data_IF_038873656790
#
_entry.id   IF_038873656790
#
_cell.length_a   1.000
_cell.length_b   1.000
_cell.length_c   1.000
_cell.angle_alpha   90.00
_cell.angle_beta   90.00
_cell.angle_gamma   90.00
#
_symmetry.space_group_name_H-M   'P 1'
#
loop_
_entity.id
_entity.type
_entity.pdbx_description
1 polymer ?
#
# COMPACT_ATOMS: atom_id res chain seq x y z
N UNK A 1 8.06 1.43 -19.39
CA UNK A 1 7.34 1.91 -18.05
C UNK A 1 5.80 2.38 -17.94
N UNK A 2 5.56 1.82 -16.80
CA UNK A 2 4.40 2.13 -16.97
C UNK A 2 3.48 3.63 -16.79
N UNK A 3 2.66 4.30 -17.72
CA UNK A 3 2.22 5.91 -17.72
C UNK A 3 1.79 5.86 -16.69
N UNK A 4 0.79 4.85 -15.87
CA UNK A 4 -0.04 5.00 -14.87
C UNK A 4 0.07 5.12 -13.31
N UNK A 5 1.63 4.31 -13.20
CA UNK A 5 2.19 3.98 -11.99
C UNK A 5 3.30 4.64 -11.67
N UNK A 6 3.66 5.21 -10.55
CA UNK A 6 4.85 5.69 -9.80
C UNK A 6 5.53 5.12 -8.62
N UNK A 7 6.36 5.22 -8.69
CA UNK A 7 7.30 4.81 -7.25
C UNK A 7 8.06 6.12 -6.91
N UNK A 8 7.82 6.07 -5.42
CA UNK A 8 9.07 7.16 -4.79
C UNK A 8 10.18 6.80 -4.13
N UNK A 9 10.97 7.00 -4.11
CA UNK A 9 12.13 6.53 -3.45
C UNK A 9 11.93 5.95 -1.76
N UNK A 10 12.44 5.25 -1.03
CA UNK A 10 12.82 4.91 0.07
C UNK A 10 12.65 5.86 1.09
N UNK A 11 11.26 6.19 2.21
CA UNK A 11 11.29 6.86 3.19
C UNK A 11 11.61 6.57 4.52
N UNK A 12 12.52 7.03 4.99
CA UNK A 12 13.16 6.67 6.55
C UNK A 12 11.98 6.57 7.51
N UNK A 13 11.18 7.68 6.98
CA UNK A 13 10.14 8.36 8.22
C UNK A 13 8.95 6.93 7.96
N UNK A 14 9.33 5.63 7.16
CA UNK A 14 8.29 5.26 6.98
C UNK A 14 9.35 3.37 6.79
N UNK A 15 10.57 3.47 7.74
CA UNK A 15 11.18 2.20 7.85
C UNK A 15 12.30 1.93 6.48
N UNK A 16 12.12 3.10 5.78
CA UNK A 16 12.77 2.86 4.81
C UNK A 16 11.59 2.16 3.72
N UNK A 17 10.36 1.78 3.76
CA UNK A 17 9.46 1.80 2.78
C UNK A 17 8.85 2.66 1.85
N UNK A 18 8.41 2.46 0.84
CA UNK A 18 8.38 2.53 -0.36
C UNK A 18 6.34 3.29 -0.77
N UNK A 19 6.36 4.62 -1.21
CA UNK A 19 4.80 4.46 -1.33
C UNK A 19 4.74 4.66 -3.19
N UNK A 20 3.40 4.64 -3.31
CA UNK A 20 3.02 4.41 -4.83
C UNK A 20 2.06 5.54 -5.19
N UNK A 21 2.09 6.02 -6.82
CA UNK A 21 1.14 6.83 -7.34
C UNK A 21 0.45 5.96 -8.22
N UNK A 22 -0.55 5.66 -8.04
CA UNK A 22 -1.43 5.56 -9.39
C UNK A 22 -2.31 6.61 -9.91
N UNK A 23 -1.93 6.68 -11.20
CA UNK A 23 -2.40 7.70 -12.08
C UNK A 23 -3.88 6.70 -12.68
N UNK A 24 -5.32 7.04 -12.21
CA UNK A 24 -6.72 6.36 -12.38
C UNK A 24 -7.65 7.11 -12.14
N UNK A 25 -8.37 7.59 -13.34
CA UNK A 25 -9.80 8.28 -13.34
C UNK A 25 -10.92 7.61 -12.63
N UNK A 26 -11.74 8.76 -11.54
CA UNK A 26 -11.91 9.91 -11.68
C UNK A 26 -11.12 10.67 -10.49
N UNK A 27 -10.40 9.76 -9.41
CA UNK A 27 -10.03 9.36 -8.13
C UNK A 27 -8.84 8.92 -8.21
N UNK A 28 -7.15 9.51 -8.49
CA UNK A 28 -5.96 8.95 -8.25
C UNK A 28 -5.84 8.89 -6.95
N UNK A 29 -5.07 8.03 -6.86
CA UNK A 29 -4.73 7.32 -5.35
C UNK A 29 -3.01 7.82 -4.85
N UNK A 30 -2.87 8.06 -3.69
CA UNK A 30 -1.16 7.88 -3.40
C UNK A 30 -1.49 7.09 -2.14
N UNK A 31 -0.64 5.38 -2.28
CA UNK A 31 -0.81 4.45 -1.50
C UNK A 31 0.62 5.11 -0.55
N UNK A 32 0.48 4.73 0.59
CA UNK A 32 1.82 4.92 2.12
C UNK A 32 2.27 6.60 1.38
N UNK A 33 3.05 7.24 2.69
CA UNK A 33 3.44 8.64 2.85
C UNK A 33 4.80 8.04 2.10
N UNK A 34 4.95 9.33 1.21
CA UNK A 34 6.08 9.67 0.07
C UNK A 34 7.35 10.00 0.74
N UNK A 35 8.47 10.28 0.89
CA UNK A 35 9.53 11.47 1.76
C UNK A 35 8.35 12.99 1.36
N UNK A 36 8.43 13.78 1.73
CA UNK A 36 7.73 15.31 1.88
C UNK A 36 8.74 16.16 1.72
N UNK A 37 9.36 16.23 0.60
CA UNK A 37 10.08 17.19 0.01
C UNK A 37 8.82 18.43 -1.20
N UNK A 38 9.68 18.96 -1.04
CA UNK A 38 9.47 19.81 -1.87
C UNK A 38 9.12 19.39 -3.22
N UNK A 39 9.96 18.68 -4.02
CA UNK A 39 9.73 18.11 -5.45
C UNK A 39 8.58 16.93 -5.20
N UNK A 40 8.35 16.21 -4.54
CA UNK A 40 7.17 15.24 -4.19
C UNK A 40 6.47 15.94 -4.19
N UNK A 41 6.02 17.21 -3.43
CA UNK A 41 4.54 18.28 -3.24
C UNK A 41 4.57 18.72 -4.76
N UNK A 42 5.54 19.23 -5.58
CA UNK A 42 5.48 19.50 -6.64
C UNK A 42 4.86 18.39 -7.91
N UNK A 43 5.31 17.38 -7.56
CA UNK A 43 5.18 16.32 -8.75
C UNK A 43 3.38 15.76 -8.28
N UNK A 44 3.16 15.83 -6.68
CA UNK A 44 2.03 15.42 -6.76
C UNK A 44 0.90 16.03 -7.55
N UNK A 45 1.04 17.51 -7.02
CA UNK A 45 0.45 19.03 -7.41
C UNK A 45 -0.11 18.93 -8.90
N UNK A 46 1.09 18.39 -9.76
CA UNK A 46 1.25 18.21 -11.13
C UNK A 46 0.33 17.07 -11.67
N UNK A 47 0.81 15.89 -11.06
CA UNK A 47 -0.11 14.48 -11.43
C UNK A 47 -1.43 14.43 -11.13
N UNK A 48 -1.88 15.22 -10.09
CA UNK A 48 -3.33 15.59 -9.48
C UNK A 48 -3.59 16.27 -10.77
N UNK A 49 -3.63 17.58 -11.18
CA UNK A 49 -4.12 17.80 -12.17
C UNK A 49 -5.46 18.85 -11.25
N UNK A 50 -6.37 18.56 -11.74
CA UNK A 50 -8.00 19.29 -11.37
C UNK A 50 -8.46 18.66 -10.45
N UNK A 51 -7.93 16.71 -9.91
CA UNK A 51 -8.67 16.19 -10.03
C UNK A 51 -7.98 15.99 -7.90
N UNK A 52 -9.33 14.99 -7.24
CA UNK A 52 -8.68 15.47 -5.85
C UNK A 52 -8.17 13.79 -5.40
N UNK A 53 -7.25 13.90 -5.23
CA UNK A 53 -6.31 12.14 -5.20
C UNK A 53 -6.83 11.78 -4.05
N UNK A 54 -6.74 10.47 -3.18
CA UNK A 54 -7.10 9.83 -2.21
C UNK A 54 -5.70 9.23 -1.78
N UNK A 55 -5.52 9.73 -0.42
CA UNK A 55 -4.26 8.94 0.25
C UNK A 55 -4.79 7.87 0.94
N UNK A 56 -4.42 6.70 0.90
CA UNK A 56 -4.54 5.36 1.26
C UNK A 56 -3.48 4.73 2.19
N UNK A 57 -3.63 4.48 3.14
CA UNK A 57 -2.36 4.10 4.24
C UNK A 57 -2.46 2.51 4.05
N UNK A 58 -2.10 1.91 3.80
CA UNK A 58 -1.76 0.53 3.81
C UNK A 58 -1.16 -0.43 5.50
N UNK A 59 -0.99 0.64 6.22
CA UNK A 59 -0.50 0.50 7.44
C UNK A 59 0.09 1.53 8.34
N UNK A 60 0.06 1.58 9.93
CA UNK A 60 0.66 2.81 10.62
C UNK A 60 2.25 2.86 9.98
N UNK A 61 2.62 2.02 9.54
CA UNK A 61 4.26 2.16 8.85
C UNK A 61 4.29 2.94 7.80
N UNK A 62 3.40 2.86 7.15
CA UNK A 62 3.50 3.83 5.82
C UNK A 62 3.08 5.49 6.35
N UNK A 63 2.80 5.80 7.30
CA UNK A 63 2.31 6.96 7.92
C UNK A 63 2.79 8.37 7.36
N UNK A 64 5.01 7.86 7.77
CA UNK A 64 5.81 8.69 7.86
C UNK A 64 5.10 10.24 8.32
N UNK A 65 5.16 11.20 7.54
CA UNK A 65 4.89 12.38 7.86
C UNK A 65 3.98 12.92 7.11
N UNK A 66 2.61 12.00 7.40
CA UNK A 66 1.52 12.44 6.78
C UNK A 66 0.46 13.68 7.05
N UNK A 67 0.99 13.91 8.46
CA UNK A 67 0.61 15.64 8.72
C UNK A 67 1.46 16.62 8.10
N UNK A 68 1.82 16.63 7.67
CA UNK A 68 2.35 17.81 6.86
C UNK A 68 2.03 17.63 5.41
N UNK A 69 2.06 16.30 4.57
CA UNK A 69 1.11 16.11 3.53
C UNK A 69 0.02 16.77 3.21
N UNK A 70 -0.59 15.88 4.30
CA UNK A 70 -1.76 16.81 4.09
C UNK A 70 -2.37 18.32 4.43
N UNK A 71 -1.49 18.68 5.37
CA UNK A 71 -1.57 20.23 5.32
C UNK A 71 -0.94 20.82 4.01
N UNK A 72 -0.39 20.20 3.61
CA UNK A 72 0.47 20.88 2.05
C UNK A 72 -0.98 20.30 0.64
N UNK A 73 -1.23 19.67 0.56
CA UNK A 73 -2.12 18.61 -0.34
C UNK A 73 -3.47 19.31 -0.02
N UNK A 74 -4.32 18.89 0.86
CA UNK A 74 -5.79 18.73 1.81
C UNK A 74 -6.08 17.69 1.02
N UNK A 75 -5.58 16.44 0.93
CA UNK A 75 -6.20 15.28 0.13
C UNK A 75 -7.29 14.81 1.21
N UNK A 76 -8.32 13.92 1.16
CA UNK A 76 -8.45 13.18 1.85
C UNK A 76 -7.40 12.18 2.24
N UNK A 77 -8.00 11.58 3.67
CA UNK A 77 -6.97 9.89 3.94
C UNK A 77 -7.83 8.95 4.11
N UNK A 78 -7.82 8.20 3.57
CA UNK A 78 -8.32 6.68 3.76
C UNK A 78 -7.17 5.57 4.63
N UNK A 79 -8.07 5.28 5.86
CA UNK A 79 -7.07 4.01 6.56
C UNK A 79 -7.88 3.02 7.17
N UNK A 80 -7.75 1.83 8.07
CA UNK A 80 -8.33 0.79 8.32
C UNK A 80 -8.63 1.47 9.92
N UNK A 81 -9.67 1.49 10.31
CA UNK A 81 -10.15 2.17 11.39
C UNK A 81 -9.03 1.62 12.67
N UNK A 82 -8.59 0.20 12.89
CA UNK A 82 -7.86 0.23 13.90
C UNK A 82 -6.15 0.93 14.14
N UNK A 83 -6.22 2.00 13.18
CA UNK A 83 -4.89 2.63 12.63
C UNK A 83 -4.92 3.90 12.75
N UNK A 84 -6.47 4.83 12.92
CA UNK A 84 -6.81 6.25 12.93
C UNK A 84 -6.80 6.68 13.83
N UNK A 85 -6.47 5.87 15.27
CA UNK A 85 -6.31 6.61 16.72
C UNK A 85 -4.81 7.05 16.67
N UNK A 86 -4.18 6.43 15.69
CA UNK A 86 -2.64 7.31 15.00
C UNK A 86 -2.39 8.36 15.12
N UNK A 87 -3.53 8.93 14.56
CA UNK A 87 -3.47 10.27 13.37
C UNK A 87 -4.52 11.44 13.71
N UNK A 88 -4.77 11.22 14.99
CA UNK A 88 -5.79 12.36 15.72
C UNK A 88 -6.09 13.83 15.15
N UNK A 89 -4.74 13.99 14.69
CA UNK A 89 -4.66 15.63 13.79
C UNK A 89 -5.02 15.81 12.32
N UNK A 90 -5.63 14.67 11.93
CA UNK A 90 -5.68 14.99 10.76
C UNK A 90 -7.20 15.35 10.36
N UNK A 91 -7.29 16.83 9.56
CA UNK A 91 -8.51 16.88 9.37
C UNK A 91 -9.30 16.11 7.93
N UNK A 92 -9.19 15.58 7.31
CA UNK A 92 -10.12 14.71 6.11
C UNK A 92 -9.35 13.37 6.55
N UNK A 93 -9.90 12.53 7.85
CA UNK A 93 -9.51 10.97 7.65
C UNK A 93 -10.90 10.40 7.71
N UNK A 94 -10.99 9.75 6.72
CA UNK A 94 -12.18 8.57 6.50
C UNK A 94 -11.39 7.43 7.37
N UNK A 95 -12.39 6.21 7.58
CA UNK A 95 -12.19 4.82 8.32
C UNK A 95 -12.79 3.73 7.07
N UNK A 96 -12.13 2.89 6.92
CA UNK A 96 -13.25 1.40 6.93
C UNK A 96 -13.07 0.25 7.94
N UNK A 97 -13.64 -0.41 8.11
CA UNK A 97 -13.40 -1.38 8.59
C UNK A 97 -12.85 -2.98 8.57
N UNK A 98 -13.13 -3.76 7.07
CA UNK A 98 -13.47 -5.19 6.38
C UNK A 98 -12.58 -4.69 5.06
N UNK A 99 -13.56 -4.14 4.71
CA UNK A 99 -13.46 -3.46 2.94
C UNK A 99 -13.76 -2.09 2.59
N UNK A 100 -13.26 -1.69 1.61
CA UNK A 100 -13.72 -0.34 1.04
C UNK A 100 -13.71 -0.64 -0.40
N UNK A 101 -14.17 0.33 -1.15
CA UNK A 101 -14.27 0.30 -3.06
C UNK A 101 -14.19 2.00 -3.03
N UNK A 102 -12.56 2.24 -3.82
CA UNK A 102 -12.89 3.52 -4.06
C UNK A 102 -13.79 3.82 -4.99
N UNK A 103 -13.71 5.83 -5.21
CA UNK A 103 -14.48 6.07 -6.43
C UNK A 103 -14.29 5.58 -8.00
N UNK A 104 -12.53 5.24 -8.20
CA UNK A 104 -12.02 4.72 -9.18
C UNK A 104 -11.87 3.07 -9.28
N UNK A 105 -12.46 2.40 -8.34
CA UNK A 105 -12.96 1.03 -8.43
C UNK A 105 -11.88 0.41 -7.95
N UNK A 106 -10.98 0.73 -6.83
CA UNK A 106 -9.74 0.06 -6.07
C UNK A 106 -10.86 -0.61 -5.14
N UNK A 107 -10.59 -1.81 -4.57
CA UNK A 107 -10.91 -2.53 -4.17
C UNK A 107 -9.85 -2.64 -2.52
N UNK A 108 -10.31 -2.27 -1.23
CA UNK A 108 -9.47 -2.35 -0.17
C UNK A 108 -9.81 -3.91 0.49
N UNK A 109 -8.93 -4.41 1.41
CA UNK A 109 -9.16 -5.44 2.38
C UNK A 109 -8.45 -5.21 3.10
N UNK A 110 -9.27 -5.30 4.40
CA UNK A 110 -8.39 -5.29 5.78
C UNK A 110 -7.53 -6.83 5.93
N UNK A 111 -6.17 -6.58 6.49
CA UNK A 111 -4.93 -8.14 6.47
C UNK A 111 -4.48 -7.53 7.40
N UNK A 112 -4.68 -8.04 8.54
CA UNK A 112 -4.14 -7.93 9.63
C UNK A 112 -3.06 -8.80 10.22
N UNK A 113 -2.21 -8.30 10.68
CA UNK A 113 -0.96 -8.90 11.46
C UNK A 113 -0.11 -8.33 11.24
N UNK A 114 0.94 -7.84 10.09
CA UNK A 114 2.23 -6.71 10.33
C UNK A 114 1.73 -5.96 11.09
N UNK A 115 0.39 -4.74 10.92
CA UNK A 115 0.22 -3.91 12.12
C UNK A 115 -1.73 -4.21 12.14
N UNK A 116 -1.92 -3.90 13.38
CA UNK A 116 -3.71 -4.20 13.25
C UNK A 116 -4.54 -3.85 12.35
N UNK A 117 -4.65 -3.18 11.58
CA UNK A 117 -4.96 -2.02 10.93
C UNK A 117 -4.47 -2.35 9.48
N UNK A 118 -3.54 -3.37 9.46
CA UNK A 118 -3.20 -3.34 7.85
C UNK A 118 -3.86 -3.67 6.84
N UNK A 119 -3.68 -3.09 5.66
CA UNK A 119 -4.59 -3.55 4.11
C UNK A 119 -3.91 -3.77 3.58
N UNK A 120 -4.60 -4.65 2.21
CA UNK A 120 -3.68 -4.09 0.84
C UNK A 120 -4.96 -3.69 -0.27
N UNK A 121 -4.35 -3.14 -1.47
CA UNK A 121 -5.11 -2.36 -2.26
C UNK A 121 -5.07 -3.00 -3.56
N UNK A 122 -6.33 -3.57 -4.14
CA UNK A 122 -6.16 -4.37 -5.56
C UNK A 122 -6.87 -3.43 -6.46
N UNK A 123 -6.08 -2.52 -7.71
CA UNK A 123 -5.97 -2.19 -8.58
C UNK A 123 -6.44 -3.12 -9.49
N UNK A 124 -7.87 -2.90 -10.34
CA UNK A 124 -8.53 -4.12 -11.46
C UNK A 124 -7.92 -3.93 -12.90
N UNK A 125 -7.91 -4.60 -13.81
CA UNK A 125 -7.49 -3.96 -15.37
C UNK A 125 -8.32 -2.61 -15.39
N UNK A 126 -7.30 -1.97 -16.29
CA UNK A 126 -6.30 -2.10 -16.80
C UNK A 126 -5.21 -2.00 -15.98
N UNK A 127 -5.14 -1.35 -14.73
CA UNK A 127 -3.56 -1.03 -13.88
C UNK A 127 -3.19 -2.82 -13.28
N UNK A 128 -4.20 -3.53 -12.70
CA UNK A 128 -4.15 -4.66 -12.67
C UNK A 128 -2.59 -5.41 -11.74
N UNK A 129 -2.38 -4.33 -10.45
CA UNK A 129 -1.75 -4.15 -9.54
C UNK A 129 -2.34 -4.30 -8.02
N UNK A 130 -1.54 -5.21 -6.80
CA UNK A 130 -2.04 -5.38 -5.91
C UNK A 130 -0.92 -4.74 -5.22
N UNK A 131 -1.33 -3.69 -4.21
CA UNK A 131 -0.32 -2.75 -3.28
C UNK A 131 -0.34 -3.91 -1.99
N UNK A 132 0.33 -4.47 -1.58
CA UNK A 132 0.34 -5.48 -0.65
C UNK A 132 0.51 -4.71 0.45
N UNK A 133 1.26 -3.59 0.56
CA UNK A 133 1.69 -2.96 1.77
C UNK A 133 2.61 -3.61 2.62
N UNK A 134 2.98 -4.04 3.66
CA UNK A 134 3.87 -5.27 4.64
C UNK A 134 3.44 -6.60 4.83
N UNK A 135 2.39 -6.77 3.81
CA UNK A 135 1.75 -7.77 4.47
C UNK A 135 2.31 -9.34 3.54
N UNK A 136 3.08 -8.57 2.30
CA UNK A 136 4.16 -9.74 1.38
C UNK A 136 5.48 -8.41 1.05
N UNK A 137 6.32 -9.20 1.48
CA UNK A 137 7.96 -8.22 1.34
C UNK A 137 8.27 -8.75 0.72
N UNK A 138 9.86 -8.40 0.10
CA UNK A 138 10.63 -8.73 -0.66
C UNK A 138 11.37 -9.41 -0.12
N UNK A 139 11.49 -11.07 -0.90
CA UNK A 139 12.46 -11.83 -0.29
C UNK A 139 13.69 -12.11 -1.14
N UNK A 140 13.73 -11.86 -2.44
CA UNK A 140 14.93 -11.84 -3.73
C UNK A 140 14.20 -11.38 -4.82
N UNK A 141 15.44 -11.31 -6.16
CA UNK A 141 14.91 -10.88 -7.28
C UNK A 141 13.46 -11.92 -7.36
N UNK A 142 12.41 -10.97 -8.11
CA UNK A 142 11.04 -11.75 -8.52
C UNK A 142 10.62 -12.69 -7.34
N UNK A 143 10.58 -12.09 -6.38
CA UNK A 143 9.79 -12.73 -5.31
C UNK A 143 9.57 -12.03 -3.90
N UNK A 144 8.15 -12.19 -3.40
CA UNK A 144 7.40 -11.69 -2.66
C UNK A 144 6.72 -12.61 -1.69
N UNK A 145 6.96 -12.60 -0.60
CA UNK A 145 6.24 -13.08 0.81
C UNK A 145 6.23 -12.90 2.27
N UNK A 146 5.75 -13.99 2.70
CA UNK A 146 5.47 -13.77 4.36
C UNK A 146 6.30 -14.01 4.93
N UNK A 147 6.79 -12.68 5.89
CA UNK A 147 8.05 -13.21 6.63
C UNK A 147 7.30 -12.87 8.22
N UNK A 148 7.95 -13.36 9.32
CA UNK A 148 7.90 -13.12 10.31
C UNK A 148 8.99 -11.68 11.14
N UNK A 149 8.77 -10.80 11.33
CA UNK A 149 9.51 -9.94 12.01
C UNK A 149 9.02 -9.27 13.15
N UNK A 150 10.42 -8.33 13.70
CA UNK A 150 9.97 -8.60 15.27
C UNK A 150 9.12 -7.75 15.50
N UNK A 151 8.57 -6.47 14.30
CA UNK A 151 7.27 -5.45 15.02
C UNK A 151 6.64 -6.37 14.34
N UNK A 152 6.25 -7.92 13.69
CA UNK A 152 5.05 -8.06 13.36
C UNK A 152 4.14 -8.21 14.73
N UNK A 153 3.15 -7.74 14.71
CA UNK A 153 1.79 -7.80 15.62
C UNK A 153 1.17 -9.06 15.76
N UNK A 154 1.34 -9.43 14.89
CA UNK A 154 0.15 -10.84 15.23
C UNK A 154 0.76 -12.18 13.94
N UNK A 155 1.10 -12.89 14.41
CA UNK A 155 2.16 -13.61 12.86
C UNK A 155 0.95 -14.62 12.77
N UNK A 156 0.00 -15.33 13.27
CA UNK A 156 -0.80 -16.09 12.72
C UNK A 156 -2.24 -15.45 12.22
N UNK A 157 -2.16 -14.14 12.21
CA UNK A 157 -3.33 -13.05 11.89
C UNK A 157 -2.72 -12.87 10.70
N UNK A 158 -1.46 -12.37 10.20
CA UNK A 158 -0.87 -12.85 9.38
C UNK A 158 -0.82 -13.31 8.23
N UNK A 159 -0.53 -14.99 8.60
CA UNK A 159 -0.81 -16.05 7.80
C UNK A 159 -2.39 -16.09 7.38
N UNK A 160 -3.06 -16.25 8.32
CA UNK A 160 -4.81 -15.88 7.80
C UNK A 160 -5.33 -15.15 6.89
N UNK A 161 -4.22 -13.70 7.19
CA UNK A 161 -4.76 -12.68 6.42
C UNK A 161 -4.01 -13.31 4.73
N UNK A 162 -3.16 -13.94 4.60
CA UNK A 162 -2.71 -14.41 3.64
C UNK A 162 -3.61 -15.16 2.65
N UNK A 163 -3.92 -16.15 3.69
CA UNK A 163 -4.64 -17.09 2.82
C UNK A 163 -6.23 -16.31 2.28
N UNK A 164 -6.50 -15.50 3.35
CA UNK A 164 -8.06 -14.75 3.11
C UNK A 164 -7.79 -13.83 1.59
N UNK A 165 -6.67 -13.32 1.55
CA UNK A 165 -6.17 -12.93 0.42
C UNK A 165 -5.92 -13.28 -1.17
N UNK A 166 -5.57 -14.60 -0.78
CA UNK A 166 -5.77 -15.44 -2.15
C UNK A 166 -6.66 -16.28 -2.21
N UNK A 167 -7.97 -15.85 -1.57
CA UNK A 167 -9.11 -16.34 -1.86
C UNK A 167 -10.05 -15.32 -2.61
N UNK A 168 -9.49 -13.96 -1.79
CA UNK A 168 -10.24 -13.13 -2.50
C UNK A 168 -9.67 -12.18 -3.76
N UNK A 169 -8.59 -12.08 -4.41
CA UNK A 169 -8.13 -11.98 -5.69
C UNK A 169 -8.74 -13.00 -6.82
N UNK A 170 -9.87 -12.67 -7.24
CA UNK A 170 -10.63 -13.04 -8.45
C UNK A 170 -9.57 -14.20 -9.49
N UNK A 171 -9.92 -15.35 -9.53
CA UNK A 171 -9.10 -16.46 -9.90
C UNK A 171 -8.46 -15.89 -11.35
N UNK A 172 -9.24 -15.51 -11.80
CA UNK A 172 -8.81 -14.89 -13.71
C UNK A 172 -8.06 -13.88 -13.64
N UNK A 173 -7.34 -13.01 -12.68
CA UNK A 173 -6.96 -12.55 -12.60
C UNK A 173 -5.37 -12.73 -12.03
N UNK A 174 -4.20 -11.96 -12.39
CA UNK A 174 -2.93 -12.06 -12.11
C UNK A 174 -2.11 -10.67 -12.56
N UNK A 175 -2.39 -10.25 -11.00
CA UNK A 175 -1.86 -8.82 -11.09
C UNK A 175 -0.31 -9.03 -10.27
N UNK A 176 0.24 -7.94 -10.98
CA UNK A 176 1.76 -7.71 -10.22
C UNK A 176 1.18 -7.44 -8.93
N UNK A 177 2.31 -7.40 -8.41
CA UNK A 177 2.73 -7.55 -6.81
C UNK A 177 3.68 -6.08 -6.51
N UNK A 178 3.30 -5.06 -5.90
CA UNK A 178 3.30 -3.87 -5.26
C UNK A 178 3.51 -3.96 -3.75
N UNK A 179 5.41 -4.29 -3.15
CA UNK A 179 4.71 -3.92 -1.68
C UNK A 179 5.35 -2.31 -1.39
N UNK A 180 4.76 -2.19 -0.19
CA UNK A 180 5.55 -1.18 0.41
C UNK A 180 6.25 -1.26 1.50
N UNK A 181 7.01 -2.34 1.38
CA UNK A 181 8.45 -2.10 2.10
C UNK A 181 9.71 -2.09 1.30
N UNK A 182 10.82 -1.60 2.70
CA UNK A 182 12.33 -1.93 1.03
C UNK A 182 12.39 -2.92 0.43
N UNK A 183 12.45 -2.35 -0.59
CA UNK A 183 12.32 -3.21 -2.18
C UNK A 183 13.98 -3.60 -2.22
N UNK A 184 15.21 -3.36 -1.56
CA UNK A 184 16.49 -3.77 -1.67
C UNK A 184 16.51 -5.34 -2.07
N UNK A 185 15.98 -5.81 -1.79
CA UNK A 185 15.99 -7.30 -1.82
C UNK A 185 15.75 -7.74 -3.74
N UNK A 186 15.05 -6.83 -3.97
CA UNK A 186 14.70 -6.83 -5.39
C UNK A 186 15.68 -6.78 -6.31
N UNK A 187 16.89 -6.31 -6.19
CA UNK A 187 17.95 -5.88 -6.87
C UNK A 187 17.04 -4.86 -8.40
N UNK A 188 16.79 -4.14 -7.87
CA UNK A 188 16.11 -2.80 -8.94
C UNK A 188 15.21 -3.34 -9.67
N UNK A 189 13.96 -4.49 -9.23
CA UNK A 189 12.52 -4.78 -9.50
C UNK A 189 11.91 -4.27 -8.66
N UNK A 190 10.65 -3.44 -9.55
CA UNK A 190 9.88 -2.69 -8.48
C UNK A 190 8.43 -3.11 -8.51
N UNK A 191 8.08 -3.97 -9.59
CA UNK A 191 6.70 -4.83 -8.87
C UNK A 191 7.71 -6.45 -9.58
N UNK A 192 6.76 -7.48 -8.91
CA UNK A 192 7.24 -8.93 -8.73
C UNK A 192 5.64 -9.39 -9.35
N UNK A 193 5.74 -10.37 -10.57
CA UNK A 193 4.71 -10.59 -11.20
C UNK A 193 3.94 -11.78 -10.15
N UNK A 194 2.60 -12.13 -10.33
CA UNK A 194 1.79 -13.06 -9.06
C UNK A 194 2.33 -14.45 -8.98
N UNK A 195 3.01 -14.97 -10.00
CA UNK A 195 3.75 -16.26 -9.92
C UNK A 195 4.88 -16.04 -9.13
N UNK A 196 6.01 -15.00 -8.29
CA UNK A 196 6.56 -14.26 -7.90
C UNK A 196 5.92 -14.59 -5.98
N UNK A 197 4.87 -14.54 -6.36
CA UNK A 197 4.17 -14.55 -4.68
C UNK A 197 4.51 -16.07 -3.74
N UNK A 198 5.58 -16.38 -3.02
CA UNK A 198 6.03 -17.51 -2.42
C UNK A 198 4.86 -17.43 -1.07
N UNK A 199 4.25 -18.88 -1.15
CA UNK A 199 3.40 -18.81 -0.18
C UNK A 199 4.25 -19.24 1.20
N UNK A 200 3.71 -18.95 2.72
CA UNK A 200 4.46 -19.09 3.67
C UNK A 200 5.01 -20.24 4.13
N UNK A 201 5.93 -20.25 4.79
CA UNK A 201 6.44 -21.62 5.57
C UNK A 201 4.98 -22.18 6.01
N UNK A 202 5.04 -23.73 5.96
CA UNK A 202 4.22 -24.24 6.38
C UNK A 202 4.11 -24.66 7.79
N UNK A 203 3.08 -24.28 8.82
CA UNK A 203 2.59 -24.44 10.02
C UNK A 203 3.59 -25.94 10.20
N UNK A 204 4.56 -26.44 10.57
CA UNK A 204 5.40 -27.63 11.20
C UNK A 204 4.98 -27.82 12.42
#
# INVERSE_FOLDING_TARGET
>A
MRHDLWIFPPNRDCNGGTAWWLDVDPEPVLIDCPPVTEATLVFLNRAAGDRTPKIVLTSREGHGRLGRLQEALRWPVLVQEQEAYLLPNLLLLDTFAEAFTTLSGLQLLWTPGPTPGSCVLLAPPPANVLFCGRLLTPLGPGCLGTIRQARTFHWFRQLASVSRLRDWIPPETSPELASGAALGALKGELLVPYSGWTPPPSLS
#
